data_IF_870978005527
#
_entry.id   IF_870978005527
#
_cell.length_a   1.000
_cell.length_b   1.000
_cell.length_c   1.000
_cell.angle_alpha   90.00
_cell.angle_beta   90.00
_cell.angle_gamma   90.00
#
_symmetry.space_group_name_H-M   'P 1'
#
loop_
_entity.id
_entity.type
_entity.pdbx_description
1 polymer ?
#
# COMPACT_ATOMS: atom_id res chain seq x y z
N UNK A 1 8.40 15.06 1.23
CA UNK A 1 7.07 14.82 1.61
C UNK A 1 6.06 14.46 1.06
N UNK A 2 5.55 13.42 1.55
CA UNK A 2 3.82 13.16 0.68
C UNK A 2 2.79 13.29 1.93
N UNK A 3 1.25 13.62 0.66
CA UNK A 3 0.53 14.02 1.45
C UNK A 3 -0.55 13.23 1.72
N UNK A 4 -1.77 13.48 2.27
CA UNK A 4 -2.77 12.43 2.20
C UNK A 4 -3.87 13.57 2.94
N UNK A 5 -5.14 13.91 1.53
CA UNK A 5 -5.56 15.26 2.06
C UNK A 5 -7.37 13.90 2.11
N UNK A 6 -8.18 14.82 3.63
CA UNK A 6 -9.31 14.03 3.60
C UNK A 6 -10.38 14.62 3.59
N UNK A 7 -10.92 14.76 2.35
CA UNK A 7 -11.87 16.04 2.20
C UNK A 7 -11.45 16.87 0.88
N UNK A 8 -11.86 16.91 -0.28
CA UNK A 8 -11.55 17.51 -1.42
C UNK A 8 -12.12 18.93 -0.90
N UNK A 9 -13.55 18.82 -0.89
CA UNK A 9 -14.40 20.00 -0.65
C UNK A 9 -14.40 20.80 -2.36
N UNK A 10 -14.15 22.23 -1.95
CA UNK A 10 -13.53 23.03 -3.09
C UNK A 10 -12.39 22.91 -3.76
N UNK A 11 -11.77 22.50 -3.47
CA UNK A 11 -10.38 22.43 -3.45
C UNK A 11 -9.46 23.35 -2.85
N UNK A 12 -9.59 24.31 -2.28
CA UNK A 12 -9.20 25.55 -1.85
C UNK A 12 -7.66 24.78 -1.18
N UNK A 13 -8.04 24.36 -0.28
CA UNK A 13 -6.72 23.61 0.50
C UNK A 13 -5.70 23.21 -0.06
N UNK A 14 -6.21 22.09 -1.01
CA UNK A 14 -5.54 21.41 -1.95
C UNK A 14 -4.47 22.68 -2.89
N UNK A 15 -5.27 23.49 -3.57
CA UNK A 15 -4.45 24.85 -3.92
C UNK A 15 -3.27 25.37 -3.10
N UNK A 16 -3.78 25.70 -2.38
CA UNK A 16 -2.62 25.88 -1.25
C UNK A 16 -1.92 25.40 -0.76
N UNK A 17 -1.79 24.19 -0.82
CA UNK A 17 -0.60 22.68 -0.28
C UNK A 17 0.41 22.60 -1.90
N UNK A 18 -0.14 22.65 -2.91
CA UNK A 18 0.66 22.91 -4.33
C UNK A 18 1.16 23.32 -4.18
N UNK A 19 1.04 24.43 -3.96
CA UNK A 19 1.36 26.23 -4.07
C UNK A 19 2.90 26.07 -2.75
N UNK A 20 2.73 25.34 -2.12
CA UNK A 20 4.10 24.81 -0.63
C UNK A 20 4.70 23.85 -0.97
N UNK A 21 4.43 23.29 -1.75
CA UNK A 21 4.78 21.91 -1.79
C UNK A 21 6.32 21.87 -2.97
N UNK A 22 6.85 21.06 -2.43
CA UNK A 22 7.68 20.64 -3.85
C UNK A 22 7.09 19.65 -5.03
N UNK A 23 7.05 20.00 -6.55
CA UNK A 23 6.24 19.17 -7.27
C UNK A 23 6.95 17.80 -6.88
N UNK A 24 7.95 17.49 -6.38
CA UNK A 24 8.09 15.83 -6.20
C UNK A 24 7.19 14.75 -5.21
N UNK A 25 6.12 16.33 -4.46
CA UNK A 25 5.91 15.56 -3.70
C UNK A 25 4.23 15.09 -4.26
N UNK A 26 3.98 13.56 -3.41
CA UNK A 26 2.43 13.32 -4.20
C UNK A 26 1.30 13.49 -3.01
N UNK A 27 0.08 14.20 -4.06
CA UNK A 27 -0.86 14.22 -2.73
C UNK A 27 -2.18 13.47 -3.04
N UNK A 28 -2.19 12.70 -2.26
CA UNK A 28 -3.32 11.40 -2.15
C UNK A 28 -4.47 12.43 -1.79
N UNK A 29 -5.70 12.58 -2.49
CA UNK A 29 -7.05 13.23 -2.33
C UNK A 29 -7.72 12.13 -2.47
N UNK A 30 -8.39 12.20 -0.69
CA UNK A 30 -10.18 11.29 -0.93
C UNK A 30 -11.18 11.91 -0.33
N UNK A 31 -12.16 12.27 -1.48
CA UNK A 31 -13.44 12.66 -1.24
C UNK A 31 -14.47 11.82 -1.19
N UNK A 32 -15.53 11.55 -0.40
CA UNK A 32 -16.58 11.03 0.21
C UNK A 32 -17.33 11.29 -1.05
N UNK A 33 -18.04 12.65 -1.13
CA UNK A 33 -19.26 12.91 -2.27
C UNK A 33 -18.63 13.16 -3.31
N UNK A 34 -18.88 12.40 -4.99
CA UNK A 34 -18.97 12.99 -6.34
C UNK A 34 -19.76 14.13 -6.46
N UNK A 35 -21.13 14.42 -5.57
CA UNK A 35 -21.48 15.48 -6.06
C UNK A 35 -21.29 16.90 -5.38
N UNK A 36 -20.23 16.63 -3.97
CA UNK A 36 -19.16 17.93 -4.12
C UNK A 36 -18.22 18.09 -5.29
N UNK A 37 -17.30 17.41 -5.81
CA UNK A 37 -16.77 17.29 -6.87
C UNK A 37 -17.17 17.70 -8.42
N UNK A 38 -18.57 17.41 -8.50
CA UNK A 38 -19.07 17.91 -9.76
C UNK A 38 -19.67 19.36 -9.62
N UNK A 39 -20.10 19.80 -8.15
CA UNK A 39 -20.04 21.38 -7.79
C UNK A 39 -18.75 21.67 -8.16
N UNK A 40 -17.38 21.77 -7.31
CA UNK A 40 -16.43 22.12 -7.54
C UNK A 40 -15.65 22.27 -9.18
N UNK A 41 -16.23 21.41 -10.04
CA UNK A 41 -15.52 21.72 -11.02
C UNK A 41 -16.72 22.68 -12.05
N UNK A 42 -17.88 22.64 -11.72
CA UNK A 42 -18.35 23.74 -12.41
C UNK A 42 -18.11 25.14 -11.72
N UNK A 43 -18.14 25.19 -10.49
CA UNK A 43 -17.99 26.67 -9.69
C UNK A 43 -16.79 27.54 -9.90
N UNK A 44 -15.31 26.04 -9.85
CA UNK A 44 -13.99 27.05 -9.77
C UNK A 44 -12.99 26.12 -10.33
N UNK A 45 -12.39 26.95 -11.39
CA UNK A 45 -10.94 26.70 -12.08
C UNK A 45 -10.02 25.53 -11.29
N UNK A 46 -10.09 23.89 -11.78
CA UNK A 46 -9.41 23.23 -10.86
C UNK A 46 -8.22 22.49 -12.05
N UNK A 47 -8.10 23.00 -13.06
CA UNK A 47 -7.26 22.92 -14.47
C UNK A 47 -5.79 22.47 -13.11
N UNK A 48 -5.37 23.70 -12.94
CA UNK A 48 -4.18 23.26 -11.79
C UNK A 48 -3.84 22.39 -10.71
N UNK A 49 -4.99 21.74 -10.14
CA UNK A 49 -4.83 20.90 -9.38
C UNK A 49 -4.85 19.15 -10.07
N UNK A 50 -5.88 19.48 -11.08
CA UNK A 50 -6.22 17.85 -12.10
C UNK A 50 -5.07 17.51 -12.57
N UNK A 51 -4.39 18.88 -13.52
CA UNK A 51 -3.00 18.82 -14.50
C UNK A 51 -1.63 18.65 -13.67
N UNK A 52 -1.67 18.59 -12.16
CA UNK A 52 -0.75 18.31 -11.22
C UNK A 52 -0.41 16.92 -11.51
N UNK A 53 0.73 16.38 -11.88
CA UNK A 53 1.11 15.43 -11.91
C UNK A 53 1.33 14.16 -10.89
N UNK A 54 1.39 15.07 -9.46
CA UNK A 54 1.64 14.51 -8.02
C UNK A 54 0.42 14.42 -7.33
N UNK A 55 -0.88 14.77 -8.18
CA UNK A 55 -1.98 15.17 -7.49
C UNK A 55 -2.92 13.12 -7.87
N UNK A 56 -3.25 12.61 -7.09
CA UNK A 56 -4.38 11.90 -7.60
C UNK A 56 -5.40 11.73 -6.59
N UNK A 57 -7.00 12.11 -7.19
CA UNK A 57 -7.51 12.24 -6.47
C UNK A 57 -8.64 10.93 -6.84
N UNK A 58 -9.55 9.99 -5.30
CA UNK A 58 -10.14 9.47 -5.54
C UNK A 58 -11.53 9.50 -4.97
N UNK A 59 -12.88 9.47 -5.45
CA UNK A 59 -13.97 9.85 -5.11
C UNK A 59 -14.57 8.64 -4.81
N UNK A 60 -15.46 8.68 -3.81
CA UNK A 60 -16.68 7.58 -2.78
C UNK A 60 -15.54 5.92 -3.28
N UNK A 61 -14.29 6.07 -2.86
CA UNK A 61 -13.67 4.52 -2.94
C UNK A 61 -14.06 3.92 -1.95
N UNK A 62 -14.46 2.67 -2.38
CA UNK A 62 -14.92 1.25 -1.69
C UNK A 62 -13.44 1.20 -0.35
N UNK A 63 -14.17 0.37 0.26
CA UNK A 63 -12.82 -0.24 1.57
C UNK A 63 -12.30 -1.47 0.93
N UNK A 64 -12.90 -2.24 -0.25
CA UNK A 64 -11.68 -3.23 -0.93
C UNK A 64 -10.66 -2.80 -1.90
N UNK A 65 -11.19 -1.76 -2.24
CA UNK A 65 -10.70 -1.38 -3.50
C UNK A 65 -9.64 -0.25 -2.92
N UNK A 66 -9.77 0.65 -1.72
CA UNK A 66 -9.18 1.21 -1.14
C UNK A 66 -7.52 0.75 -0.77
N UNK A 67 -7.81 -0.88 0.10
CA UNK A 67 -6.76 -1.32 0.66
C UNK A 67 -5.44 -1.92 -0.92
N UNK A 68 -6.55 -2.82 -1.92
CA UNK A 68 -5.26 -2.71 -2.77
C UNK A 68 -4.85 -1.17 -3.07
N UNK A 69 -5.64 -0.46 -3.57
CA UNK A 69 -4.72 1.10 -3.99
C UNK A 69 -3.70 1.29 -2.69
N UNK A 70 -3.82 1.21 -1.36
CA UNK A 70 -2.86 1.40 -0.36
C UNK A 70 -1.83 0.62 -0.42
N UNK A 71 -2.13 -0.77 -1.13
CA UNK A 71 -0.77 -1.49 -0.93
C UNK A 71 0.19 -1.14 -2.45
N UNK A 72 -0.61 -0.62 -3.23
CA UNK A 72 0.26 0.08 -4.45
C UNK A 72 1.22 1.21 -4.12
N UNK A 73 0.62 2.09 -3.75
CA UNK A 73 1.52 3.40 -2.62
C UNK A 73 1.95 3.05 -1.56
N UNK A 74 1.89 2.50 -1.05
CA UNK A 74 2.68 2.11 0.79
C UNK A 74 3.99 2.38 0.26
N UNK A 75 4.57 1.94 -0.46
CA UNK A 75 6.46 2.68 -0.85
C UNK A 75 6.74 3.65 -1.05
N UNK A 76 5.28 4.89 -1.65
CA UNK A 76 5.79 5.83 -1.41
C UNK A 76 5.96 6.85 0.30
N UNK A 77 4.77 5.73 0.84
CA UNK A 77 5.01 6.31 2.34
C UNK A 77 5.73 5.89 3.52
N UNK A 78 6.42 4.71 2.72
CA UNK A 78 7.22 3.89 3.55
C UNK A 78 8.88 4.79 3.81
N UNK A 79 9.17 5.00 2.52
CA UNK A 79 10.54 5.41 2.27
C UNK A 79 10.47 7.25 2.30
N UNK A 80 9.42 7.92 2.51
CA UNK A 80 9.45 9.04 2.93
C UNK A 80 8.32 9.78 3.80
N UNK A 81 8.28 10.80 4.26
CA UNK A 81 7.42 11.21 5.51
C UNK A 81 6.50 11.41 4.37
N UNK A 82 5.15 11.30 5.59
CA UNK A 82 4.25 11.88 4.92
C UNK A 82 3.08 12.28 6.05
N UNK A 83 2.12 13.62 5.58
CA UNK A 83 1.26 14.24 6.65
C UNK A 83 -0.24 14.03 6.25
N UNK A 84 -0.93 13.81 7.31
CA UNK A 84 -2.39 13.99 6.75
C UNK A 84 -2.81 15.18 7.40
N UNK A 85 -3.75 15.73 6.13
CA UNK A 85 -4.54 16.75 6.22
C UNK A 85 -5.90 16.30 6.09
N UNK A 86 -7.11 17.09 6.83
CA UNK A 86 -8.36 17.29 7.08
C UNK A 86 -9.06 18.13 6.81
N UNK A 87 -9.99 17.76 6.18
CA UNK A 87 -11.29 19.74 6.21
C UNK A 87 -12.15 18.79 7.29
N UNK A 88 -12.05 19.44 8.21
CA UNK A 88 -12.59 18.96 9.36
C UNK A 88 -14.20 19.12 9.58
N UNK A 89 -14.41 20.15 8.57
CA UNK A 89 -16.47 19.96 8.58
C UNK A 89 -16.93 18.65 7.47
N UNK A 90 -15.91 18.29 6.35
CA UNK A 90 -15.86 17.19 5.71
C UNK A 90 -15.82 15.92 6.31
N UNK A 91 -15.06 15.76 6.85
CA UNK A 91 -14.69 14.46 7.69
C UNK A 91 -15.65 14.40 8.95
N UNK A 92 -16.04 15.65 9.40
CA UNK A 92 -17.53 15.44 10.86
C UNK A 92 -18.61 15.10 10.04
N UNK A 93 -18.95 15.97 8.84
CA UNK A 93 -20.11 15.11 7.87
C UNK A 93 -20.52 13.54 7.63
N UNK A 94 -18.85 12.98 7.42
CA UNK A 94 -18.99 11.71 6.59
C UNK A 94 -17.93 10.59 7.98
N UNK A 95 -18.08 11.03 9.12
CA UNK A 95 -17.23 10.21 10.17
C UNK A 95 -16.88 8.83 9.76
N UNK A 96 -17.84 8.31 9.74
CA UNK A 96 -17.76 6.74 9.79
C UNK A 96 -16.54 6.54 8.15
N UNK A 97 -17.16 7.13 6.90
CA UNK A 97 -16.14 7.24 6.37
C UNK A 97 -14.71 7.38 6.33
N UNK A 98 -14.67 8.22 7.41
CA UNK A 98 -13.20 8.88 7.05
C UNK A 98 -12.29 7.89 8.44
N UNK A 99 -13.61 7.84 9.07
CA UNK A 99 -12.72 7.01 10.44
C UNK A 99 -12.35 6.01 9.85
N UNK A 100 -12.91 5.24 9.21
CA UNK A 100 -12.52 3.63 8.53
C UNK A 100 -11.16 4.05 7.46
N UNK A 101 -11.33 4.99 6.51
CA UNK A 101 -10.24 5.15 5.74
C UNK A 101 -9.23 5.59 6.55
N UNK A 102 -8.97 6.50 7.47
CA UNK A 102 -7.81 6.82 8.13
C UNK A 102 -7.42 5.25 9.10
N UNK A 103 -8.38 4.83 9.50
CA UNK A 103 -7.90 3.50 10.00
C UNK A 103 -7.08 2.39 9.13
N UNK A 104 -7.54 2.10 8.50
CA UNK A 104 -6.96 1.37 6.99
C UNK A 104 -5.73 2.00 6.90
N UNK A 105 -5.65 3.25 6.06
CA UNK A 105 -4.14 4.09 5.89
C UNK A 105 -2.78 3.49 6.89
N UNK A 106 -3.44 4.15 8.24
CA UNK A 106 -2.70 3.80 9.72
C UNK A 106 -1.96 2.14 9.93
N UNK A 107 -3.05 1.26 9.78
CA UNK A 107 -3.05 -0.50 9.77
C UNK A 107 -1.93 -0.41 8.65
N UNK A 108 -1.93 -0.17 6.99
CA UNK A 108 -1.25 -0.85 6.13
C UNK A 108 0.06 -0.22 6.26
N UNK A 109 0.41 1.70 6.37
CA UNK A 109 1.47 1.78 6.96
C UNK A 109 2.31 1.27 8.18
N UNK A 110 1.59 0.76 8.81
CA UNK A 110 2.64 0.62 10.21
C UNK A 110 2.76 -1.09 9.70
N UNK A 111 1.81 -1.65 8.79
CA UNK A 111 2.77 -2.80 8.64
C UNK A 111 3.95 -2.92 7.60
N UNK A 112 3.99 -1.92 6.72
CA UNK A 112 4.85 -1.79 5.71
C UNK A 112 5.97 -0.97 6.31
N UNK A 113 5.79 -0.51 7.68
CA UNK A 113 7.33 0.22 8.15
C UNK A 113 8.09 -0.79 9.18
N UNK A 114 7.11 -2.44 9.68
CA UNK A 114 7.49 -3.09 10.18
C UNK A 114 8.66 -4.21 9.36
N UNK A 115 7.76 -4.71 7.81
CA UNK A 115 8.29 -5.17 7.37
C UNK A 115 9.32 -4.76 6.54
N UNK A 116 9.44 -3.50 6.51
CA UNK A 116 10.64 -2.76 5.96
C UNK A 116 11.87 -2.84 7.04
N UNK A 117 11.42 -2.44 8.61
CA UNK A 117 12.44 -2.51 9.70
C UNK A 117 12.62 -4.03 9.63
N UNK A 118 11.91 -4.91 9.58
CA UNK A 118 12.61 -6.54 9.65
C UNK A 118 13.54 -6.81 8.42
N UNK A 119 13.41 -6.55 7.48
CA UNK A 119 14.33 -6.60 6.08
C UNK A 119 15.68 -6.23 6.16
N UNK A 120 15.95 -4.82 6.76
CA UNK A 120 16.81 -4.23 7.32
C UNK A 120 17.21 -4.70 8.46
N UNK A 121 17.40 -4.80 9.83
CA UNK A 121 17.60 -5.74 10.62
C UNK A 121 18.35 -6.94 9.96
N UNK A 122 17.43 -8.06 9.13
CA UNK A 122 18.09 -9.71 8.60
C UNK A 122 18.51 -9.72 7.62
N UNK A 123 19.08 -8.06 6.53
CA UNK A 123 19.66 -8.18 5.46
C UNK A 123 21.09 -8.92 5.32
N UNK A 124 21.54 -8.60 6.31
CA UNK A 124 23.54 -9.07 6.53
C UNK A 124 22.92 -10.74 6.18
N UNK A 125 22.32 -11.38 7.12
CA UNK A 125 21.66 -12.62 7.37
C UNK A 125 20.87 -13.23 5.94
N UNK A 126 20.31 -12.18 5.62
CA UNK A 126 19.45 -13.17 3.90
C UNK A 126 20.24 -13.06 2.95
N UNK A 127 21.13 -12.12 2.92
CA UNK A 127 22.85 -11.94 2.22
C UNK A 127 23.42 -13.48 2.31
N UNK A 128 23.64 -13.76 3.31
CA UNK A 128 24.69 -15.03 3.89
C UNK A 128 24.15 -15.92 3.38
N UNK A 129 22.49 -16.28 3.47
CA UNK A 129 21.92 -17.06 3.63
C UNK A 129 22.14 -17.53 1.85
N UNK A 130 21.79 -16.55 1.21
CA UNK A 130 21.66 -16.61 -0.26
C UNK A 130 23.44 -17.07 -0.88
N UNK A 131 24.38 -16.56 -0.66
CA UNK A 131 25.13 -16.68 -1.37
C UNK A 131 25.65 -18.14 -0.09
N UNK A 132 25.58 -18.63 0.33
CA UNK A 132 26.04 -19.87 1.51
C UNK A 132 24.83 -21.13 0.27
N UNK A 133 23.70 -20.84 0.16
CA UNK A 133 22.97 -21.51 -0.81
C UNK A 133 23.09 -21.77 -2.27
N UNK A 134 23.92 -20.89 -2.81
CA UNK A 134 23.92 -20.40 -4.01
C UNK A 134 24.24 -21.83 -4.92
N UNK A 135 25.28 -22.53 -4.62
CA UNK A 135 25.64 -23.17 -5.49
C UNK A 135 24.52 -24.37 -5.68
N UNK A 136 24.06 -25.08 -4.07
CA UNK A 136 23.10 -25.83 -3.98
C UNK A 136 21.45 -25.05 -5.17
N UNK A 137 21.74 -23.93 -5.25
CA UNK A 137 20.32 -23.50 -5.55
C UNK A 137 20.56 -23.56 -7.45
N UNK A 138 22.18 -23.92 -8.35
CA UNK A 138 22.52 -23.82 -9.18
C UNK A 138 22.05 -25.10 -9.66
N UNK A 139 22.54 -26.23 -8.50
CA UNK A 139 22.24 -27.39 -8.93
C UNK A 139 20.87 -28.34 -8.80
N UNK A 140 19.68 -27.60 -8.21
CA UNK A 140 18.69 -27.78 -7.60
C UNK A 140 17.79 -27.60 -9.84
N UNK A 141 16.84 -28.65 -9.76
CA UNK A 141 16.14 -28.70 -10.75
C UNK A 141 14.81 -27.36 -10.63
N UNK A 142 14.65 -26.88 -11.63
CA UNK A 142 13.41 -25.41 -11.53
C UNK A 142 12.18 -26.37 -11.75
N UNK A 143 11.28 -25.82 -10.86
CA UNK A 143 10.42 -25.98 -10.68
C UNK A 143 8.94 -26.31 -11.43
N UNK A 144 9.59 -25.97 -13.14
CA UNK A 144 8.93 -26.17 -14.28
C UNK A 144 9.29 -28.37 -14.65
N UNK A 145 10.55 -28.79 -13.96
CA UNK A 145 10.77 -30.28 -14.37
C UNK A 145 9.83 -30.70 -13.23
N UNK A 146 9.75 -30.44 -11.99
CA UNK A 146 8.23 -30.59 -11.24
C UNK A 146 7.38 -30.76 -11.43
N UNK A 147 7.03 -30.13 -12.53
CA UNK A 147 5.49 -30.18 -12.77
C UNK A 147 5.29 -31.10 -13.93
N UNK A 148 6.40 -31.49 -15.14
CA UNK A 148 6.58 -32.26 -16.08
C UNK A 148 6.86 -33.53 -15.62
N UNK A 149 7.53 -34.03 -14.39
CA UNK A 149 7.74 -35.24 -13.72
C UNK A 149 7.04 -35.85 -12.70
N UNK A 150 6.26 -35.42 -12.36
CA UNK A 150 4.48 -35.95 -11.50
C UNK A 150 3.34 -35.60 -11.82
N UNK A 151 3.15 -35.89 -13.14
CA UNK A 151 1.75 -36.09 -13.46
C UNK A 151 0.72 -37.08 -12.64
N UNK A 152 -0.08 -36.64 -12.25
CA UNK A 152 -1.08 -37.40 -11.24
C UNK A 152 -0.58 -37.98 -9.60
N UNK A 153 0.56 -37.65 -9.15
CA UNK A 153 1.28 -37.91 -7.93
C UNK A 153 0.75 -37.53 -7.11
N UNK A 154 -0.20 -37.83 -6.16
CA UNK A 154 -0.31 -37.05 -4.90
C UNK A 154 1.15 -36.68 -4.42
N UNK A 155 1.06 -35.52 -3.88
CA UNK A 155 1.73 -34.30 -3.56
C UNK A 155 1.46 -34.34 -1.88
N UNK A 156 2.61 -34.20 -0.93
CA UNK A 156 2.30 -34.39 0.56
C UNK A 156 3.33 -32.43 0.89
N UNK A 157 2.82 -31.37 1.18
CA UNK A 157 3.62 -30.31 1.89
C UNK A 157 4.08 -30.51 3.24
N UNK A 158 5.01 -30.71 3.24
CA UNK A 158 5.25 -30.83 5.15
C UNK A 158 6.16 -29.07 5.38
N UNK A 159 5.56 -28.46 6.23
CA UNK A 159 6.44 -27.74 6.91
C UNK A 159 7.12 -27.94 7.98
N UNK A 160 8.33 -27.48 8.51
CA UNK A 160 9.19 -27.63 9.43
C UNK A 160 8.14 -27.13 10.46
N UNK A 161 7.04 -27.60 11.45
CA UNK A 161 6.38 -27.35 12.61
C UNK A 161 6.85 -27.97 13.53
N UNK A 162 6.59 -27.86 14.97
CA UNK A 162 6.61 -28.88 16.15
C UNK A 162 6.26 -30.54 15.96
N UNK A 163 4.75 -30.05 15.23
CA UNK A 163 3.90 -31.45 14.64
C UNK A 163 4.58 -32.26 13.76
N UNK A 164 5.72 -31.70 12.96
CA UNK A 164 6.20 -33.05 12.46
C UNK A 164 7.66 -33.57 12.93
N UNK A 165 7.98 -33.76 13.98
CA UNK A 165 8.73 -34.63 14.75
C UNK A 165 7.99 -35.76 15.56
N UNK A 166 6.59 -35.51 15.81
CA UNK A 166 5.65 -36.34 16.35
C UNK A 166 4.95 -37.25 15.14
N UNK A 167 5.01 -37.19 13.67
CA UNK A 167 4.51 -37.38 12.53
C UNK A 167 5.10 -37.92 11.61
N UNK A 168 6.49 -37.59 11.91
CA UNK A 168 7.71 -37.92 10.94
C UNK A 168 7.70 -39.55 10.15
N UNK A 169 7.04 -40.34 11.06
CA UNK A 169 7.24 -41.64 11.04
C UNK A 169 6.09 -42.14 10.35
N UNK A 170 5.19 -41.03 9.82
CA UNK A 170 3.93 -41.29 9.25
C UNK A 170 4.33 -41.43 7.72
N UNK A 171 4.89 -40.31 7.32
CA UNK A 171 5.55 -40.04 6.03
C UNK A 171 6.23 -40.71 5.40
#
# INVERSE_FOLDING_TARGET
TNFIVLGFGLGHQVRELIKKTSSRSNIYIFEKDPELIALAIREIDLSNILNHSGVKLFVDIKTHSLVSLLETIQTDFTLNEYRVISQKSLVDFNREYYGSLKTEIEAIFKKSEINLKTQVIHSKQYCKNIFSNLTSLLDSPGIIQLKEGLPDIPVIICSAGPSLDKNIQLL
#
